data_IF_933595467267
#
_entry.id   IF_933595467267
#
_cell.length_a   1.000
_cell.length_b   1.000
_cell.length_c   1.000
_cell.angle_alpha   90.00
_cell.angle_beta   90.00
_cell.angle_gamma   90.00
#
_symmetry.space_group_name_H-M   'P 1'
#
loop_
_entity.id
_entity.type
_entity.pdbx_description
1 polymer ?
#
# COMPACT_ATOMS: atom_id res chain seq x y z
N UNK A 1 -8.07 9.46 -32.22
CA UNK A 1 -9.39 10.32 -31.67
C UNK A 1 -9.75 9.68 -30.32
N UNK A 2 -9.81 8.63 -29.94
CA UNK A 2 -10.24 8.25 -28.50
C UNK A 2 -9.69 9.10 -27.58
N UNK A 3 -8.05 8.87 -27.53
CA UNK A 3 -7.26 9.59 -26.71
C UNK A 3 -7.27 11.32 -26.47
N UNK A 4 -7.62 11.47 -27.64
CA UNK A 4 -7.93 13.14 -27.55
C UNK A 4 -9.52 13.43 -26.71
N UNK A 5 -10.28 12.63 -27.06
CA UNK A 5 -11.43 12.34 -26.24
C UNK A 5 -11.10 12.20 -24.86
N UNK A 6 -10.48 11.51 -24.64
CA UNK A 6 -10.32 11.46 -22.84
C UNK A 6 -9.70 12.29 -22.20
N UNK A 7 -8.47 12.86 -23.17
CA UNK A 7 -7.73 14.49 -22.55
C UNK A 7 -9.17 15.52 -22.05
N UNK A 8 -10.42 15.52 -22.50
CA UNK A 8 -11.24 16.48 -22.21
C UNK A 8 -11.95 16.23 -21.07
N UNK A 9 -11.68 14.40 -20.69
CA UNK A 9 -12.35 13.80 -19.15
C UNK A 9 -11.55 14.10 -18.47
N UNK A 10 -10.37 13.62 -18.77
CA UNK A 10 -9.09 14.42 -17.21
C UNK A 10 -9.08 15.35 -16.80
N UNK A 11 -9.24 16.31 -17.93
CA UNK A 11 -9.22 18.42 -17.57
C UNK A 11 -10.72 18.74 -16.72
N UNK A 12 -11.75 17.59 -17.21
CA UNK A 12 -13.51 18.26 -16.60
C UNK A 12 -13.43 17.51 -15.40
N UNK A 13 -12.26 16.15 -15.11
CA UNK A 13 -12.21 16.06 -13.97
C UNK A 13 -11.14 17.01 -12.54
N UNK A 14 -10.14 16.96 -13.26
CA UNK A 14 -9.17 18.44 -12.57
C UNK A 14 -10.07 19.64 -12.43
N UNK A 15 -10.88 20.03 -13.70
CA UNK A 15 -11.61 21.29 -13.21
C UNK A 15 -12.86 21.07 -12.17
N UNK A 16 -13.82 19.82 -12.32
CA UNK A 16 -14.75 19.87 -11.12
C UNK A 16 -14.18 19.82 -9.64
N UNK A 17 -13.02 19.34 -9.73
CA UNK A 17 -12.31 19.31 -7.99
C UNK A 17 -11.50 20.61 -8.01
N UNK A 18 -11.89 21.28 -8.87
CA UNK A 18 -11.14 22.77 -8.48
C UNK A 18 -9.68 23.05 -8.91
N UNK A 19 -9.02 22.18 -9.86
CA UNK A 19 -7.86 22.53 -10.11
C UNK A 19 -7.55 22.77 -11.13
N UNK A 20 -6.98 24.13 -11.67
CA UNK A 20 -6.50 24.36 -13.00
C UNK A 20 -5.42 23.27 -14.23
N UNK A 21 -4.95 22.30 -13.46
CA UNK A 21 -3.66 21.34 -14.03
C UNK A 21 -4.64 20.03 -13.27
N UNK A 22 -4.47 19.17 -14.55
CA UNK A 22 -4.75 17.90 -14.21
C UNK A 22 -3.84 16.86 -13.03
N UNK A 23 -4.00 15.89 -12.38
CA UNK A 23 -3.08 15.00 -11.77
C UNK A 23 -3.05 13.69 -12.20
N UNK A 24 -1.99 13.07 -11.92
CA UNK A 24 -1.75 11.10 -11.84
C UNK A 24 -3.18 10.58 -11.90
N UNK A 25 -3.69 11.35 -10.58
CA UNK A 25 -5.41 10.47 -10.55
C UNK A 25 -6.39 11.16 -11.00
N UNK A 26 -6.42 11.96 -11.63
CA UNK A 26 -7.08 12.48 -12.52
C UNK A 26 -7.13 11.68 -13.71
N UNK A 27 -6.52 10.37 -14.06
CA UNK A 27 -6.14 10.03 -15.37
C UNK A 27 -7.32 8.59 -15.11
N UNK A 28 -7.68 8.42 -13.51
CA UNK A 28 -8.53 7.32 -12.97
C UNK A 28 -9.11 6.77 -13.66
N UNK A 29 -9.97 7.97 -14.66
CA UNK A 29 -11.10 7.95 -15.35
C UNK A 29 -10.94 7.18 -17.11
N UNK A 30 -10.09 7.04 -17.10
CA UNK A 30 -9.43 6.00 -18.47
C UNK A 30 -9.59 4.82 -18.57
N UNK A 31 -10.20 4.53 -17.23
CA UNK A 31 -10.74 2.95 -17.06
C UNK A 31 -12.14 2.95 -17.51
N UNK A 32 -12.92 4.14 -17.76
CA UNK A 32 -13.95 4.11 -18.55
C UNK A 32 -14.08 4.09 -20.04
N UNK A 33 -13.10 4.94 -20.44
CA UNK A 33 -12.80 5.43 -22.01
C UNK A 33 -12.26 4.43 -23.02
N UNK A 34 -11.39 3.75 -22.39
CA UNK A 34 -10.33 3.63 -23.00
C UNK A 34 -10.66 1.76 -23.74
N UNK A 35 -11.64 0.95 -23.24
CA UNK A 35 -12.67 -0.27 -23.91
C UNK A 35 -13.39 -0.12 -24.73
N UNK A 36 -13.84 -0.97 -25.68
CA UNK A 36 -14.41 -0.69 -26.86
C UNK A 36 -16.04 -1.88 -26.84
N UNK A 37 -15.59 -3.21 -25.71
CA UNK A 37 -16.46 -3.89 -25.43
C UNK A 37 -16.26 -3.83 -23.79
N UNK A 38 -17.86 -4.16 -23.28
CA UNK A 38 -17.90 -4.61 -21.57
C UNK A 38 -17.17 -5.83 -22.03
N UNK A 39 -16.89 -6.32 -20.50
CA UNK A 39 -16.32 -7.80 -19.92
C UNK A 39 -14.88 -7.74 -20.05
N UNK A 40 -14.02 -8.53 -21.10
CA UNK A 40 -12.93 -8.88 -21.08
C UNK A 40 -11.92 -7.51 -21.08
N UNK A 41 -12.10 -6.66 -21.89
CA UNK A 41 -11.38 -5.89 -22.27
C UNK A 41 -11.46 -4.80 -21.45
N UNK A 42 -12.65 -4.35 -20.74
CA UNK A 42 -12.93 -3.59 -19.76
C UNK A 42 -11.83 -3.69 -18.31
N UNK A 43 -11.89 -4.89 -17.53
CA UNK A 43 -10.95 -5.66 -17.02
C UNK A 43 -9.46 -5.30 -17.13
N UNK A 44 -9.19 -5.65 -18.28
CA UNK A 44 -7.89 -5.52 -18.68
C UNK A 44 -7.19 -3.80 -18.37
N UNK A 45 -8.12 -3.28 -19.18
CA UNK A 45 -7.92 -1.74 -19.14
C UNK A 45 -8.09 -1.16 -17.70
N UNK A 46 -8.90 -1.43 -16.57
CA UNK A 46 -8.97 -1.05 -15.69
C UNK A 46 -7.67 -0.95 -14.88
N UNK A 47 -7.21 -2.72 -15.00
CA UNK A 47 -5.99 -3.39 -14.38
C UNK A 47 -4.64 -2.08 -14.97
N UNK A 48 -4.44 -2.02 -15.89
CA UNK A 48 -3.86 -1.13 -16.93
C UNK A 48 -3.47 0.14 -16.28
N UNK A 49 -4.56 0.83 -16.55
CA UNK A 49 -4.94 1.95 -15.99
C UNK A 49 -4.90 2.61 -14.58
N UNK A 50 -5.33 1.51 -13.38
CA UNK A 50 -4.87 1.31 -11.98
C UNK A 50 -3.11 1.42 -12.02
N UNK A 51 -2.84 0.76 -12.37
CA UNK A 51 -1.02 0.04 -12.32
C UNK A 51 -0.39 1.56 -12.80
N UNK A 52 -1.20 2.44 -13.51
CA UNK A 52 -0.36 2.95 -14.46
C UNK A 52 -0.19 4.63 -13.26
N UNK A 53 -1.64 4.79 -12.53
CA UNK A 53 -1.82 5.96 -12.19
C UNK A 53 -1.90 5.85 -10.85
N UNK A 54 -1.30 4.53 -10.14
CA UNK A 54 -1.43 5.17 -8.59
C UNK A 54 -0.45 4.11 -8.28
N UNK A 55 0.86 4.59 -8.83
CA UNK A 55 2.02 4.02 -8.73
C UNK A 55 2.28 3.89 -7.07
N UNK A 56 2.14 4.49 -6.48
CA UNK A 56 2.52 4.59 -4.86
C UNK A 56 1.62 3.81 -4.39
N UNK A 57 0.06 3.89 -4.57
CA UNK A 57 -0.72 2.90 -3.96
C UNK A 57 -0.27 1.34 -4.21
N UNK A 58 0.35 1.18 -5.74
CA UNK A 58 0.71 -0.33 -6.03
C UNK A 58 2.20 -0.46 -5.44
N UNK A 59 2.78 0.27 -4.74
CA UNK A 59 4.40 0.29 -3.89
C UNK A 59 4.09 0.03 -2.70
N UNK A 60 2.92 0.36 -1.98
CA UNK A 60 2.38 0.26 -0.34
C UNK A 60 1.79 -1.24 -0.33
N UNK A 61 1.18 -2.09 -1.67
CA UNK A 61 0.50 -2.89 -1.38
C UNK A 61 1.75 -4.35 -1.66
N UNK A 62 2.16 -3.85 -2.68
CA UNK A 62 3.77 -4.83 -2.63
C UNK A 62 4.39 -4.74 -1.90
N UNK A 63 4.88 -3.97 -1.08
CA UNK A 63 5.35 -4.21 0.59
C UNK A 63 4.67 -4.37 1.77
N UNK A 64 3.12 -4.04 1.66
CA UNK A 64 1.92 -5.16 2.07
C UNK A 64 1.92 -7.12 1.74
N UNK A 65 2.30 -7.35 0.85
CA UNK A 65 2.00 -8.50 0.33
C UNK A 65 3.62 -9.50 0.68
N UNK A 66 4.58 -9.00 0.47
CA UNK A 66 6.05 -9.39 0.60
C UNK A 66 6.00 -9.33 2.41
N UNK A 67 5.41 -8.17 2.88
CA UNK A 67 5.19 -8.50 4.81
C UNK A 67 4.46 -9.67 5.14
N UNK A 68 3.45 -10.06 4.44
CA UNK A 68 2.38 -11.48 4.66
C UNK A 68 3.60 -12.64 4.01
N UNK A 69 3.76 -12.81 3.06
CA UNK A 69 4.99 -13.45 3.06
C UNK A 69 5.46 -13.95 3.69
N UNK A 70 6.29 -12.73 4.29
CA UNK A 70 7.85 -13.07 5.28
C UNK A 70 6.85 -13.53 6.56
N UNK A 71 5.51 -13.33 7.24
CA UNK A 71 5.19 -13.68 8.02
C UNK A 71 5.10 -15.04 7.66
N UNK A 72 4.40 -15.43 6.64
CA UNK A 72 4.16 -16.91 6.65
C UNK A 72 5.19 -17.87 6.43
N UNK A 73 6.45 -17.41 5.80
CA UNK A 73 7.46 -18.31 5.52
C UNK A 73 8.25 -18.53 7.40
N UNK A 74 8.07 -17.47 8.13
CA UNK A 74 8.32 -17.56 9.49
C UNK A 74 7.63 -19.20 9.80
N UNK A 75 5.90 -19.04 10.02
CA UNK A 75 5.00 -20.20 10.68
C UNK A 75 5.36 -21.63 9.76
N UNK A 76 6.21 -21.14 8.61
CA UNK A 76 6.66 -22.75 7.68
C UNK A 76 7.55 -23.47 8.41
N UNK A 77 8.41 -22.51 8.95
CA UNK A 77 9.64 -23.49 9.44
C UNK A 77 9.00 -24.31 11.18
N UNK A 78 10.04 -25.39 11.23
CA UNK A 78 9.49 -25.90 12.36
C UNK A 78 9.99 -25.19 13.48
N UNK A 79 9.34 -25.90 15.01
CA UNK A 79 9.64 -24.83 16.12
C UNK A 79 10.66 -25.14 16.19
N UNK A 80 11.85 -24.47 17.32
CA UNK A 80 13.30 -24.68 17.08
C UNK A 80 13.80 -23.59 16.89
N UNK A 81 15.29 -23.39 17.49
CA UNK A 81 16.28 -22.22 16.98
C UNK A 81 16.47 -21.94 15.77
N UNK A 82 16.21 -22.87 14.17
CA UNK A 82 15.60 -22.56 13.00
C UNK A 82 14.56 -21.00 13.00
N UNK A 83 13.21 -21.69 13.83
CA UNK A 83 12.09 -20.58 13.19
C UNK A 83 12.60 -19.50 14.62
N UNK A 84 13.69 -19.61 15.43
CA UNK A 84 13.93 -18.06 16.56
C UNK A 84 14.72 -17.61 14.95
N UNK A 85 15.84 -18.09 14.37
CA UNK A 85 16.84 -17.28 13.67
C UNK A 85 16.24 -17.07 12.33
N UNK A 86 14.85 -17.70 11.93
CA UNK A 86 14.39 -16.76 10.81
C UNK A 86 13.53 -15.45 11.40
N UNK A 87 12.71 -15.87 12.71
CA UNK A 87 12.29 -14.69 13.46
C UNK A 87 12.82 -13.44 13.31
N UNK A 88 14.31 -13.71 13.94
CA UNK A 88 15.36 -12.56 13.48
C UNK A 88 15.08 -11.51 12.16
N UNK A 89 15.57 -12.25 11.02
CA UNK A 89 15.63 -11.86 9.74
C UNK A 89 14.26 -11.06 9.43
N UNK A 90 12.96 -12.31 9.79
CA UNK A 90 11.89 -11.64 9.10
C UNK A 90 11.49 -10.03 9.81
N UNK A 91 12.05 -10.28 10.83
CA UNK A 91 11.56 -8.78 12.15
C UNK A 91 12.76 -7.83 11.15
N UNK A 92 13.48 -7.68 11.26
CA UNK A 92 14.59 -6.67 10.27
C UNK A 92 14.13 -6.50 8.90
N UNK A 93 13.38 -7.45 8.33
CA UNK A 93 12.85 -7.32 6.67
C UNK A 93 11.51 -6.79 7.11
N UNK A 94 10.43 -6.96 8.08
CA UNK A 94 9.18 -6.22 8.65
C UNK A 94 9.40 -4.54 8.48
N UNK A 95 10.75 -4.31 9.44
CA UNK A 95 10.91 -3.47 10.09
C UNK A 95 11.15 -2.42 8.34
N UNK A 96 12.12 -2.69 7.43
CA UNK A 96 12.38 -2.60 6.39
C UNK A 96 10.94 -1.66 5.80
N UNK A 97 10.15 -2.74 5.52
CA UNK A 97 9.31 -2.64 4.84
C UNK A 97 7.84 -1.34 5.33
N UNK A 98 8.03 -1.19 6.68
CA UNK A 98 7.64 -0.39 7.00
C UNK A 98 8.14 1.15 6.81
N UNK A 99 9.38 1.36 6.79
CA UNK A 99 9.53 2.41 7.00
C UNK A 99 9.71 2.92 5.39
N UNK A 100 9.46 1.79 4.53
CA UNK A 100 9.03 2.61 2.91
C UNK A 100 7.57 2.62 2.79
N UNK A 101 6.69 1.94 3.65
CA UNK A 101 5.15 2.24 3.94
C UNK A 101 5.29 3.25 4.29
N UNK A 102 5.96 4.13 5.35
CA UNK A 102 5.74 5.25 6.11
C UNK A 102 6.25 6.46 5.24
N UNK A 103 7.12 6.23 4.28
CA UNK A 103 7.81 7.22 2.84
C UNK A 103 6.92 7.62 2.10
N UNK A 104 5.96 6.59 1.66
CA UNK A 104 5.39 6.07 0.33
C UNK A 104 3.57 7.21 1.22
N UNK A 105 3.45 6.77 2.54
CA UNK A 105 2.29 7.56 3.20
C UNK A 105 2.69 8.99 3.26
N UNK A 106 3.58 9.41 4.15
CA UNK A 106 4.22 10.71 3.84
C UNK A 106 4.10 11.35 2.43
N UNK A 107 4.26 10.67 1.56
CA UNK A 107 4.40 11.36 0.21
C UNK A 107 2.95 11.70 -0.48
N UNK A 108 1.63 11.04 -0.02
CA UNK A 108 0.32 11.02 -0.60
C UNK A 108 -0.17 12.04 0.58
N UNK A 109 0.04 12.03 1.84
CA UNK A 109 -0.41 12.89 2.48
C UNK A 109 0.37 14.51 2.32
N UNK A 110 1.69 14.67 2.01
CA UNK A 110 2.27 15.90 1.52
C UNK A 110 1.49 16.16 0.15
N UNK A 111 1.03 15.62 -0.68
CA UNK A 111 -0.37 16.17 -1.57
C UNK A 111 -1.52 15.82 -1.25
N UNK A 112 -1.89 16.40 0.40
CA UNK A 112 -3.28 16.39 0.84
C UNK A 112 -4.06 15.26 0.29
N UNK A 113 -3.37 14.11 0.19
CA UNK A 113 -4.87 12.95 -0.06
C UNK A 113 -5.04 12.46 1.37
N UNK A 114 -6.36 11.40 1.30
CA UNK A 114 -6.37 10.47 2.31
C UNK A 114 -5.27 9.26 2.46
N UNK A 115 -4.97 8.80 3.36
CA UNK A 115 -3.86 8.24 4.06
C UNK A 115 -4.41 6.81 4.53
N UNK A 116 -5.90 6.97 5.30
CA UNK A 116 -6.31 6.30 6.14
C UNK A 116 -6.68 4.35 5.84
N UNK A 117 -6.66 4.31 4.57
CA UNK A 117 -6.74 2.86 4.37
C UNK A 117 -4.97 2.36 4.61
N UNK A 118 -3.78 3.32 4.06
CA UNK A 118 -3.00 3.22 4.07
C UNK A 118 -2.35 2.57 5.29
N UNK A 119 -2.46 3.75 5.88
CA UNK A 119 -2.18 3.38 7.32
C UNK A 119 -2.62 2.38 8.42
N UNK A 120 -4.11 2.20 7.95
CA UNK A 120 -4.51 0.45 8.45
C UNK A 120 -3.43 -0.47 7.73
N UNK A 121 -3.24 -0.63 6.65
CA UNK A 121 -1.99 -1.89 6.03
C UNK A 121 -0.83 -1.28 6.37
N UNK A 122 -0.22 -0.74 6.99
CA UNK A 122 0.51 -0.78 7.57
C UNK A 122 0.62 -1.00 9.09
N UNK A 123 -0.27 -0.70 10.00
CA UNK A 123 -0.66 -1.24 11.50
C UNK A 123 -0.80 -2.39 11.36
N UNK A 124 -1.57 -3.08 10.44
CA UNK A 124 -1.59 -4.69 10.33
C UNK A 124 0.07 -4.88 10.07
N UNK A 125 1.08 -4.84 9.05
CA UNK A 125 2.12 -4.88 9.29
C UNK A 125 3.32 -4.90 10.17
N UNK A 126 3.03 -3.62 11.27
CA UNK A 126 3.17 -3.83 12.85
C UNK A 126 2.63 -4.58 13.25
N UNK A 127 1.03 -5.30 13.36
CA UNK A 127 0.73 -6.27 14.09
C UNK A 127 1.68 -7.43 14.11
N UNK A 128 1.88 -7.99 12.83
CA UNK A 128 2.60 -9.11 12.28
C UNK A 128 4.08 -9.19 12.75
N UNK A 129 4.73 -8.17 12.84
CA UNK A 129 5.78 -8.05 13.59
C UNK A 129 5.26 -8.15 14.79
N UNK A 130 4.73 -7.57 15.39
CA UNK A 130 4.40 -7.48 17.20
C UNK A 130 4.35 -9.33 17.07
N UNK A 131 3.63 -9.72 16.74
CA UNK A 131 3.34 -11.16 16.37
C UNK A 131 4.65 -12.58 16.62
N UNK A 132 5.36 -11.74 15.69
CA UNK A 132 7.03 -12.26 15.63
C UNK A 132 7.94 -12.49 16.41
N UNK A 133 7.51 -11.38 16.90
CA UNK A 133 8.70 -11.06 18.21
C UNK A 133 8.14 -11.65 19.22
N UNK A 134 6.83 -11.44 19.70
CA UNK A 134 6.44 -11.78 20.38
C UNK A 134 6.21 -13.46 20.85
N UNK A 135 6.29 -14.06 20.21
CA UNK A 135 5.33 -15.65 20.40
C UNK A 135 7.02 -16.25 19.47
N UNK A 136 7.90 -15.76 18.82
CA UNK A 136 9.24 -16.77 18.48
C UNK A 136 10.38 -15.88 19.40
N UNK A 137 10.71 -15.00 19.67
CA UNK A 137 11.73 -13.51 20.50
C UNK A 137 11.39 -13.78 21.66
N UNK A 138 10.08 -13.87 22.33
CA UNK A 138 9.88 -13.70 23.93
C UNK A 138 10.15 -12.27 24.32
N UNK A 139 10.34 -10.84 22.89
CA UNK A 139 10.03 -10.12 23.09
C UNK A 139 9.06 -9.15 23.59
N UNK A 140 9.36 -8.42 24.24
CA UNK A 140 7.65 -7.11 24.50
C UNK A 140 7.12 -6.32 23.68
N UNK A 141 5.68 -6.83 23.21
CA UNK A 141 4.95 -6.35 22.36
C UNK A 141 4.53 -4.77 22.74
N UNK A 142 4.93 -3.82 23.64
CA UNK A 142 4.34 -2.46 24.22
C UNK A 142 5.26 -1.64 23.40
N UNK A 143 6.45 -1.87 22.61
CA UNK A 143 6.89 -0.82 21.88
C UNK A 143 6.18 -0.76 20.11
N UNK A 144 5.44 -1.65 20.14
CA UNK A 144 4.57 -1.73 18.40
C UNK A 144 3.46 -1.01 18.36
N UNK A 145 2.76 -1.38 20.01
CA UNK A 145 1.17 -1.15 21.06
C UNK A 145 1.56 0.79 20.66
N UNK A 146 2.42 1.01 21.07
CA UNK A 146 2.80 2.75 21.14
C UNK A 146 3.02 2.94 19.73
N UNK A 147 3.59 2.59 19.01
CA UNK A 147 3.33 2.96 17.64
C UNK A 147 2.55 3.23 16.77
N UNK A 148 2.01 1.98 17.11
CA UNK A 148 0.65 2.02 16.65
C UNK A 148 -0.38 3.37 17.25
N UNK A 149 -0.51 3.70 18.02
CA UNK A 149 -0.78 4.29 19.03
C UNK A 149 -0.70 5.86 18.32
N UNK A 150 0.75 6.21 18.14
CA UNK A 150 1.62 7.14 17.17
C UNK A 150 1.11 7.49 16.30
N UNK A 151 0.63 6.63 15.32
CA UNK A 151 0.28 6.41 13.97
C UNK A 151 -1.74 6.84 13.78
N UNK A 152 -2.07 6.65 15.57
CA UNK A 152 -3.62 7.22 15.37
C UNK A 152 -3.48 8.42 15.58
N UNK A 153 -2.31 9.10 16.48
CA UNK A 153 -2.44 10.03 16.99
C UNK A 153 -2.04 11.54 16.81
N UNK A 154 -1.86 11.10 14.86
CA UNK A 154 -1.07 12.46 14.23
C UNK A 154 -2.34 13.13 13.33
N UNK A 155 -3.94 13.15 14.04
CA UNK A 155 -4.94 13.67 13.43
C UNK A 155 -4.84 14.61 14.05
#
# INVERSE_FOLDING_TARGET
RRWRQAFGIIQAEAWINGRDEAEEEDMEQLQHCLWSTPGPEQKSVREAVLQSVNPIKQQILEQFEMAQEERDQVYKVKQGADRSNRAVEANAKLKSMQDEMKKLIINIKDRGKPTAMYEEMLNKVTLMQAEIVTEHLGVDASPFMDQMKRLQGNI
#
